data_IF_566318461431
#
_entry.id   IF_566318461431
#
_cell.length_a   1.000
_cell.length_b   1.000
_cell.length_c   1.000
_cell.angle_alpha   90.00
_cell.angle_beta   90.00
_cell.angle_gamma   90.00
#
_symmetry.space_group_name_H-M   'P 1'
#
loop_
_entity.id
_entity.type
_entity.pdbx_description
1 polymer ?
#
# COMPACT_ATOMS: atom_id res chain seq x y z
N UNK A 1 -5.78 7.66 1.96
CA UNK A 1 -4.59 7.95 1.64
C UNK A 1 -4.07 6.29 0.36
N UNK A 2 -2.80 6.50 -0.37
CA UNK A 2 -2.13 5.38 -1.31
C UNK A 2 -0.67 5.18 -0.68
N UNK A 3 -0.38 3.74 -1.19
CA UNK A 3 0.76 3.78 -1.02
C UNK A 3 1.16 3.78 -2.58
N UNK A 4 2.71 5.01 -2.48
CA UNK A 4 3.38 5.14 -3.60
C UNK A 4 4.06 4.04 -4.07
N UNK A 5 4.35 3.11 -3.30
CA UNK A 5 4.89 2.17 -3.89
C UNK A 5 4.68 0.30 -3.52
N UNK A 6 3.56 0.44 -4.09
CA UNK A 6 2.50 -0.94 -4.27
C UNK A 6 1.50 -0.44 -4.89
N UNK A 7 1.16 -0.85 -6.47
CA UNK A 7 -0.46 -1.02 -6.91
C UNK A 7 -0.99 -1.63 -6.04
N UNK A 8 -2.03 -1.56 -5.78
CA UNK A 8 -2.85 -2.46 -5.30
C UNK A 8 -3.93 -3.37 -5.87
N UNK A 9 -4.75 -4.11 -6.28
CA UNK A 9 -5.49 -4.96 -7.04
C UNK A 9 -6.59 -3.72 -7.14
N UNK A 10 -7.97 -3.91 -7.80
CA UNK A 10 -8.95 -3.46 -7.94
C UNK A 10 -9.87 -4.04 -6.51
N UNK A 11 -10.06 -3.70 -5.80
CA UNK A 11 -11.03 -4.08 -4.30
C UNK A 11 -11.99 -5.41 -4.65
N UNK A 12 -12.41 -5.14 -5.40
CA UNK A 12 -13.77 -5.68 -5.92
C UNK A 12 -13.07 -7.19 -6.54
N UNK A 13 -11.98 -7.41 -6.99
CA UNK A 13 -11.33 -8.64 -7.60
C UNK A 13 -10.83 -9.62 -6.31
N UNK A 14 -10.52 -10.87 -6.76
CA UNK A 14 -10.27 -11.94 -5.81
C UNK A 14 -8.76 -11.43 -5.37
N UNK A 15 -7.89 -10.58 -6.15
CA UNK A 15 -6.34 -10.32 -5.85
C UNK A 15 -7.06 -9.14 -4.81
N UNK A 16 -7.84 -8.42 -5.07
CA UNK A 16 -8.17 -7.41 -4.04
C UNK A 16 -8.59 -7.88 -2.66
N UNK A 17 -9.60 -8.36 -2.83
CA UNK A 17 -10.15 -9.07 -0.97
C UNK A 17 -8.70 -9.59 -0.41
N UNK A 18 -7.58 -10.55 -1.30
CA UNK A 18 -6.46 -10.99 -0.85
C UNK A 18 -5.48 -10.15 0.11
N UNK A 19 -5.12 -9.13 -1.14
CA UNK A 19 -4.33 -7.98 -0.73
C UNK A 19 -5.14 -7.05 0.65
N UNK A 20 -6.32 -6.69 0.85
CA UNK A 20 -6.89 -6.31 2.05
C UNK A 20 -6.55 -7.46 2.94
N UNK A 21 -7.11 -8.66 3.14
CA UNK A 21 -6.59 -9.44 4.30
C UNK A 21 -4.95 -9.45 4.79
N UNK A 22 -4.20 -9.72 4.15
CA UNK A 22 -2.92 -9.43 4.16
C UNK A 22 -2.50 -8.23 4.74
N UNK A 23 -3.14 -7.11 4.28
CA UNK A 23 -2.66 -5.83 4.68
C UNK A 23 -3.26 -5.42 6.17
N UNK A 24 -4.15 -6.18 5.94
CA UNK A 24 -5.31 -6.13 7.57
C UNK A 24 -4.01 -6.91 8.50
N UNK A 25 -3.70 -8.17 8.27
CA UNK A 25 -2.98 -9.32 8.94
C UNK A 25 -1.80 -8.37 8.93
N UNK A 26 -0.74 -7.85 8.30
CA UNK A 26 0.42 -6.71 8.37
C UNK A 26 0.21 -5.58 9.72
N UNK A 27 -0.51 -4.60 9.29
CA UNK A 27 -0.60 -3.61 9.52
C UNK A 27 -1.86 -3.19 10.63
N UNK A 28 -2.64 -3.79 10.71
CA UNK A 28 -3.66 -3.67 11.86
C UNK A 28 -3.33 -3.64 13.56
N UNK A 29 -3.50 -2.66 14.38
CA UNK A 29 -3.17 -2.69 15.58
C UNK A 29 -1.44 -2.29 15.70
N UNK A 30 -0.92 -1.94 14.37
CA UNK A 30 0.68 -1.51 14.31
C UNK A 30 0.93 -0.56 14.28
N UNK A 31 1.77 0.72 14.81
CA UNK A 31 2.34 1.80 14.49
C UNK A 31 2.91 1.76 13.31
N UNK A 32 2.71 2.85 12.21
CA UNK A 32 2.51 3.02 11.03
C UNK A 32 3.31 4.48 10.97
N UNK A 33 4.58 4.68 10.16
CA UNK A 33 5.22 5.65 9.98
C UNK A 33 5.14 6.27 8.59
N UNK A 34 3.88 7.66 8.20
CA UNK A 34 4.33 7.32 6.53
C UNK A 34 4.35 8.84 6.16
N UNK A 35 5.70 8.32 5.18
CA UNK A 35 6.22 9.74 4.88
C UNK A 35 5.33 10.25 3.53
N UNK A 36 5.34 11.33 3.54
CA UNK A 36 4.49 12.01 1.97
C UNK A 36 5.47 11.89 0.82
N UNK A 37 5.77 11.38 -0.24
CA UNK A 37 6.66 11.38 -1.78
C UNK A 37 5.44 11.38 -2.48
N UNK A 38 5.86 11.71 -3.75
CA UNK A 38 5.75 11.72 -5.20
C UNK A 38 5.26 10.00 -4.94
N UNK A 39 4.61 9.92 -5.47
CA UNK A 39 4.18 9.04 -6.48
C UNK A 39 5.07 8.41 -8.00
N UNK A 40 4.47 7.62 -8.42
CA UNK A 40 5.39 7.25 -10.28
C UNK A 40 5.35 9.09 -10.65
N UNK A 41 4.29 10.24 -10.72
CA UNK A 41 4.08 11.03 -11.22
C UNK A 41 4.74 12.58 -10.51
N UNK A 42 5.57 12.41 -9.16
CA UNK A 42 5.82 13.35 -8.56
C UNK A 42 4.68 13.99 -7.73
N UNK A 43 3.51 13.59 -8.24
CA UNK A 43 2.39 14.06 -7.59
C UNK A 43 1.94 13.48 -5.87
N UNK A 44 1.96 14.27 -5.21
CA UNK A 44 1.92 13.52 -3.80
C UNK A 44 0.33 13.83 -3.63
N UNK A 45 -0.91 13.53 -4.64
CA UNK A 45 -2.23 13.14 -4.20
C UNK A 45 -2.67 12.68 -5.39
N UNK A 46 -3.82 11.56 -5.36
CA UNK A 46 -4.21 10.84 -6.38
C UNK A 46 -5.69 11.15 -6.05
N UNK A 47 -6.32 12.01 -6.92
CA UNK A 47 -8.26 12.09 -6.28
C UNK A 47 -7.83 12.95 -5.34
N UNK A 48 -8.87 12.33 -4.13
CA UNK A 48 -8.61 13.03 -2.54
C UNK A 48 -7.59 11.96 -1.60
N UNK A 49 -6.99 11.35 -2.21
CA UNK A 49 -6.00 10.60 -1.95
C UNK A 49 -4.43 11.00 -1.53
N UNK A 50 -3.96 11.35 -0.31
CA UNK A 50 -2.66 11.68 -0.31
C UNK A 50 -1.75 10.56 -0.70
N UNK A 51 -0.52 10.52 -1.14
CA UNK A 51 0.25 9.17 -1.58
C UNK A 51 1.54 9.18 -0.90
N UNK A 52 1.75 8.46 -0.53
CA UNK A 52 2.75 8.32 0.87
C UNK A 52 3.64 6.62 0.96
N UNK A 53 4.89 6.64 1.44
CA UNK A 53 5.57 5.59 1.46
C UNK A 53 5.31 5.29 3.18
N UNK A 54 4.47 3.85 3.15
CA UNK A 54 4.77 3.84 4.53
C UNK A 54 5.05 2.77 5.20
N UNK A 55 5.61 2.49 6.73
CA UNK A 55 6.75 1.81 7.09
C UNK A 55 6.61 1.12 8.29
N UNK A 56 6.42 0.07 8.85
CA UNK A 56 6.42 -0.65 10.23
C UNK A 56 7.68 -1.09 10.05
N UNK A 57 8.35 -0.88 11.38
CA UNK A 57 9.48 -1.56 11.98
C UNK A 57 10.95 -1.63 11.05
N UNK A 58 10.86 0.11 10.34
CA UNK A 58 11.52 0.34 8.98
C UNK A 58 11.12 -0.51 7.78
N UNK A 59 10.52 -1.16 7.96
CA UNK A 59 10.45 -1.89 6.64
C UNK A 59 8.89 -1.19 5.39
N UNK A 60 9.38 -1.23 4.58
CA UNK A 60 8.55 -0.76 3.80
C UNK A 60 6.73 -1.57 3.40
N UNK A 61 5.55 -0.87 3.54
CA UNK A 61 4.26 -2.05 3.62
C UNK A 61 4.23 -2.25 2.39
N UNK A 62 4.46 -1.80 1.50
CA UNK A 62 4.92 -2.50 -0.54
C UNK A 62 5.59 -3.54 -0.53
N UNK A 63 6.80 -3.28 0.07
CA UNK A 63 8.07 -4.88 0.41
C UNK A 63 7.10 -5.53 1.19
N UNK A 64 6.34 -5.46 2.18
CA UNK A 64 5.68 -6.64 3.37
C UNK A 64 4.59 -7.47 2.54
N UNK A 65 3.69 -6.69 1.44
CA UNK A 65 2.59 -7.03 0.92
C UNK A 65 3.34 -7.78 -0.63
N UNK A 66 4.31 -7.74 -1.26
CA UNK A 66 4.62 -8.60 -1.92
C UNK A 66 5.51 -10.02 -1.46
N UNK A 67 6.01 -9.63 -0.06
CA UNK A 67 6.66 -11.30 0.36
C UNK A 67 5.52 -11.82 1.04
N UNK A 68 4.53 -11.35 1.49
CA UNK A 68 3.25 -11.88 1.73
C UNK A 68 2.79 -12.83 0.07
N UNK A 69 3.05 -12.44 -0.81
CA UNK A 69 2.55 -12.78 -2.31
C UNK A 69 1.57 -11.97 -2.78
N UNK A 70 1.20 -11.05 -2.38
CA UNK A 70 -0.10 -10.26 -2.67
C UNK A 70 0.59 -9.84 -4.63
N UNK A 71 -0.20 -9.93 -4.77
CA UNK A 71 -0.23 -9.40 -6.73
C UNK A 71 -0.36 -7.97 -6.72
N UNK A 72 0.02 -6.88 -7.65
CA UNK A 72 0.00 -5.89 -8.28
C UNK A 72 -0.88 -6.12 -9.00
N UNK A 73 -1.62 -4.83 -8.80
CA UNK A 73 -2.97 -5.12 -10.11
C UNK A 73 -3.92 -3.51 -10.37
N UNK A 74 -3.25 -2.53 -9.42
CA UNK A 74 -3.73 -1.30 -9.74
C UNK A 74 -3.91 -0.61 -10.68
N UNK A 75 -4.14 0.39 -11.71
CA UNK A 75 -4.04 0.78 -12.69
C UNK A 75 -3.62 2.62 -12.14
#
# INVERSE_FOLDING_TARGET
>A
MRLADFNAPELNSQAGRAARAALERIAMGRQVQCTVGGGRSSRVVSYDRVIATCRIGGRRIGDLLREAGVEEGGR
#
